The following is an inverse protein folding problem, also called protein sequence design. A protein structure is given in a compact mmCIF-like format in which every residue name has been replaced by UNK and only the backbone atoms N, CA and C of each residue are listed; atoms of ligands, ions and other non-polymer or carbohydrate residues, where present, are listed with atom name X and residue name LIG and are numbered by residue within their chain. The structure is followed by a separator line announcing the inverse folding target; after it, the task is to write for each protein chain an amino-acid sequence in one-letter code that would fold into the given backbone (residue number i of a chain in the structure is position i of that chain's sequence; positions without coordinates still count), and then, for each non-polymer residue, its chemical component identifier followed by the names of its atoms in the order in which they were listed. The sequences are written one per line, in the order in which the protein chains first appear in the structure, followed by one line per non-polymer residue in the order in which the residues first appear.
data_IF_145868211655
#
_entry.id   IF_145868211655
#
_cell.length_a   1.000
_cell.length_b   1.000
_cell.length_c   1.000
_cell.angle_alpha   90.00
_cell.angle_beta   90.00
_cell.angle_gamma   90.00
#
_symmetry.space_group_name_H-M   'P 1'
#
loop_
_entity.id
_entity.type
_entity.pdbx_description
1 polymer ?
#
# COMPACT_ATOMS: atom_id res chain seq x y z
N UNK A 1 12.93 -0.93 -18.19
CA UNK A 1 12.40 -2.05 -17.34
C UNK A 1 11.34 -1.33 -16.84
N UNK A 2 10.50 -2.27 -15.61
CA UNK A 2 9.41 -1.67 -15.17
C UNK A 2 10.01 -0.68 -13.88
N UNK A 3 11.27 -0.84 -13.69
CA UNK A 3 11.92 0.06 -12.85
C UNK A 3 11.85 1.27 -13.02
N UNK A 4 12.68 1.17 -13.92
CA UNK A 4 12.93 2.77 -14.93
C UNK A 4 11.70 3.61 -15.60
N UNK A 5 10.56 2.19 -15.99
CA UNK A 5 9.63 3.10 -16.42
C UNK A 5 8.56 4.06 -15.53
N UNK A 6 8.86 3.59 -13.89
CA UNK A 6 8.61 3.75 -12.70
C UNK A 6 9.50 5.36 -12.43
N UNK A 7 10.78 4.93 -12.62
CA UNK A 7 11.45 6.60 -12.72
C UNK A 7 10.95 7.70 -13.54
N UNK A 8 10.71 7.24 -15.01
CA UNK A 8 10.50 7.83 -15.40
C UNK A 8 9.10 8.58 -15.62
N UNK A 9 8.01 8.03 -15.29
CA UNK A 9 6.86 8.58 -14.81
C UNK A 9 7.24 9.85 -13.47
N UNK A 10 7.99 9.26 -12.68
CA UNK A 10 8.33 10.42 -11.54
C UNK A 10 9.04 11.85 -12.09
N UNK A 11 9.84 11.58 -12.52
CA UNK A 11 10.81 12.81 -13.38
C UNK A 11 9.91 13.47 -14.02
N UNK A 12 8.80 12.83 -15.22
CA UNK A 12 7.66 13.80 -16.09
C UNK A 12 6.89 14.11 -15.20
N UNK A 13 6.22 13.82 -14.20
CA UNK A 13 5.62 14.33 -13.25
C UNK A 13 5.99 15.67 -12.33
N UNK A 14 7.32 15.51 -11.69
CA UNK A 14 7.91 16.58 -11.23
C UNK A 14 7.98 17.89 -12.45
N UNK A 15 8.52 17.44 -13.56
CA UNK A 15 9.24 18.36 -14.45
C UNK A 15 7.79 19.33 -14.79
N UNK A 16 6.27 18.39 -14.90
CA UNK A 16 5.49 19.48 -15.18
C UNK A 16 4.99 19.77 -14.06
N UNK A 17 5.33 19.58 -12.60
CA UNK A 17 4.78 20.31 -11.56
C UNK A 17 6.11 22.09 -11.32
N UNK A 18 7.62 21.57 -11.98
CA UNK A 18 8.35 22.51 -12.21
C UNK A 18 7.91 23.99 -13.24
N UNK A 19 7.38 22.89 -14.23
CA UNK A 19 6.37 23.69 -15.79
C UNK A 19 5.55 25.19 -15.12
N UNK A 20 4.81 24.46 -14.19
CA UNK A 20 3.76 25.04 -13.97
C UNK A 20 4.00 25.86 -12.30
N UNK A 21 4.96 25.67 -12.26
CA UNK A 21 5.23 26.39 -10.68
C UNK A 21 4.13 25.58 -9.21
N UNK A 22 3.60 24.65 -9.63
CA UNK A 22 2.64 24.06 -8.70
C UNK A 22 2.89 22.32 -8.76
N UNK A 23 2.56 22.15 -7.26
CA UNK A 23 2.71 20.64 -7.10
C UNK A 23 1.63 20.06 -6.12
N UNK A 24 0.26 20.24 -7.12
CA UNK A 24 -0.74 19.72 -6.84
C UNK A 24 -0.93 18.35 -6.39
N UNK A 25 -2.02 18.06 -5.70
CA UNK A 25 -2.10 16.83 -4.68
C UNK A 25 -1.98 15.66 -5.51
N UNK A 26 -2.19 15.58 -7.05
CA UNK A 26 -2.57 14.57 -8.01
C UNK A 26 -1.30 14.16 -8.27
N UNK A 27 -0.17 15.02 -8.50
CA UNK A 27 0.87 14.87 -9.24
C UNK A 27 1.79 14.62 -7.78
N UNK A 28 1.83 15.11 -6.41
CA UNK A 28 2.35 14.91 -5.23
C UNK A 28 2.10 12.98 -5.12
N UNK A 29 0.58 12.80 -4.84
CA UNK A 29 0.28 11.30 -5.29
C UNK A 29 0.88 10.72 -6.35
N UNK A 30 1.00 10.79 -7.08
CA UNK A 30 1.70 10.05 -8.28
C UNK A 30 3.04 9.55 -8.37
N UNK A 31 3.65 11.10 -7.86
CA UNK A 31 5.64 10.84 -7.47
C UNK A 31 5.49 10.02 -6.64
N UNK A 32 4.67 10.28 -4.57
CA UNK A 32 4.94 9.37 -3.97
C UNK A 32 4.37 7.59 -3.91
N UNK A 33 3.86 7.37 -4.96
CA UNK A 33 3.09 6.14 -5.76
C UNK A 33 4.17 5.23 -6.42
N UNK A 34 4.94 6.11 -7.05
CA UNK A 34 6.03 5.63 -8.06
C UNK A 34 7.41 5.71 -7.52
N UNK A 35 7.68 6.45 -7.14
CA UNK A 35 8.68 6.55 -6.32
C UNK A 35 9.52 5.28 -4.77
N UNK A 36 8.15 5.09 -4.42
CA UNK A 36 8.69 4.24 -3.05
C UNK A 36 7.57 3.16 -3.26
N UNK A 37 6.35 2.96 -3.42
CA UNK A 37 5.69 1.34 -3.06
C UNK A 37 5.69 0.90 -4.54
N UNK A 38 5.27 1.57 -5.68
CA UNK A 38 4.86 0.48 -6.63
C UNK A 38 6.17 -0.01 -7.12
N UNK A 39 7.59 0.99 -7.13
CA UNK A 39 8.62 0.85 -7.29
C UNK A 39 9.43 -0.41 -6.31
N UNK A 40 9.11 -0.82 -5.46
CA UNK A 40 9.85 -1.43 -4.64
C UNK A 40 8.74 -2.91 -4.42
N UNK A 41 7.41 -2.55 -5.04
CA UNK A 41 6.71 -3.98 -5.39
C UNK A 41 7.82 -4.78 -6.57
N UNK A 42 7.88 -3.71 -8.12
CA UNK A 42 8.79 -4.49 -8.96
C UNK A 42 10.38 -4.93 -8.18
N UNK A 43 11.00 -4.13 -7.57
CA UNK A 43 12.20 -4.61 -6.90
C UNK A 43 11.84 -6.20 -6.18
N UNK A 44 11.02 -6.01 -4.99
CA UNK A 44 10.84 -7.40 -4.44
C UNK A 44 10.14 -8.34 -5.35
N UNK A 45 9.56 -8.33 -6.26
CA UNK A 45 9.13 -9.50 -7.77
C UNK A 45 10.54 -9.85 -8.49
N UNK A 46 11.43 -8.90 -8.79
CA UNK A 46 12.84 -9.52 -9.26
C UNK A 46 13.72 -10.30 -8.16
N UNK A 47 13.67 -9.75 -6.76
CA UNK A 47 14.28 -10.43 -5.85
C UNK A 47 14.15 -12.02 -5.58
N UNK A 48 12.26 -12.13 -5.36
CA UNK A 48 11.90 -13.20 -5.68
C UNK A 48 12.00 -14.13 -6.05
N UNK A 49 12.00 -14.19 -8.04
CA UNK A 49 12.02 -14.67 -8.89
C UNK A 49 13.27 -14.80 -9.16
N UNK A 50 14.52 -13.98 -8.65
CA UNK A 50 15.84 -14.07 -8.26
C UNK A 50 16.56 -15.39 -7.51
N UNK A 51 15.44 -15.94 -6.27
CA UNK A 51 15.35 -17.21 -5.77
C UNK A 51 14.13 -18.10 -6.60
N UNK A 52 13.90 -17.85 -7.13
CA UNK A 52 13.31 -18.98 -8.11
C UNK A 52 11.75 -19.26 -7.81
N UNK A 53 10.92 -17.82 -6.88
CA UNK A 53 9.55 -18.01 -6.55
C UNK A 53 9.29 -17.78 -7.45
N UNK A 54 7.73 -18.33 -7.71
CA UNK A 54 7.16 -17.38 -8.73
C UNK A 54 6.55 -16.36 -8.15
N UNK A 55 6.38 -15.28 -8.41
CA UNK A 55 5.79 -13.97 -8.40
C UNK A 55 5.07 -13.12 -9.60
N UNK A 56 4.45 -11.92 -8.92
CA UNK A 56 3.91 -11.05 -9.37
C UNK A 56 3.40 -10.08 -8.62
N UNK A 57 3.90 -8.73 -9.56
CA UNK A 57 3.25 -7.49 -8.48
C UNK A 57 2.08 -7.25 -9.37
N UNK A 58 1.29 -6.61 -8.74
CA UNK A 58 -0.18 -6.06 -9.13
C UNK A 58 -0.05 -4.40 -9.52
N UNK A 59 0.44 -4.15 -10.72
CA UNK A 59 0.26 -3.14 -11.71
C UNK A 59 -1.07 -2.04 -10.96
N UNK A 60 -0.90 -1.04 -11.44
CA UNK A 60 -2.08 0.27 -11.10
C UNK A 60 -2.87 -0.37 -12.20
N UNK A 61 -2.45 -0.55 -12.77
CA UNK A 61 -3.78 -0.67 -14.05
C UNK A 61 -4.98 -1.93 -13.71
N UNK A 62 -4.72 -2.49 -12.73
CA UNK A 62 -5.49 -3.34 -12.11
C UNK A 62 -5.70 -3.60 -10.88
N UNK A 63 -5.62 -2.08 -9.78
CA UNK A 63 -5.52 -2.28 -8.59
C UNK A 63 -6.78 -2.25 -7.92
N UNK A 64 -6.92 -2.89 -6.89
CA UNK A 64 -8.03 -3.60 -6.28
C UNK A 64 -8.34 -2.21 -5.39
N UNK A 65 -7.63 -1.84 -4.71
CA UNK A 65 -8.10 -0.84 -3.88
C UNK A 65 -8.56 0.45 -4.36
N UNK A 66 -10.36 0.52 -4.58
CA UNK A 66 -10.91 2.02 -4.95
C UNK A 66 -11.07 2.46 -3.92
N UNK A 67 -10.98 3.77 -4.14
CA UNK A 67 -11.13 4.51 -3.01
C UNK A 67 -11.88 6.29 -3.27
N UNK A 68 -12.61 7.03 -2.50
CA UNK A 68 -12.99 7.80 -2.96
C UNK A 68 -12.30 8.77 -3.28
N UNK A 69 -12.88 10.00 -3.85
CA UNK A 69 -12.08 11.38 -4.25
C UNK A 69 -11.34 12.73 -3.65
N UNK A 70 -10.58 12.10 -2.22
CA UNK A 70 -9.81 12.71 -1.11
C UNK A 70 -8.29 12.16 -1.65
N UNK A 71 -7.78 12.69 -2.65
CA UNK A 71 -6.48 12.42 -2.93
C UNK A 71 -5.93 12.11 -1.76
N UNK A 72 -5.29 13.14 -0.57
CA UNK A 72 -3.93 12.48 0.13
C UNK A 72 -4.41 12.34 1.42
N UNK A 73 -5.91 12.01 2.09
CA UNK A 73 -6.18 11.01 2.96
C UNK A 73 -7.63 10.65 2.74
N UNK A 74 -7.82 9.36 1.52
CA UNK A 74 -8.63 8.65 0.95
C UNK A 74 -9.17 7.46 1.88
N UNK A 75 -10.64 7.36 1.56
CA UNK A 75 -10.99 6.37 1.92
C UNK A 75 -11.64 5.06 1.12
N UNK A 76 -11.60 3.89 1.62
CA UNK A 76 -11.64 2.44 0.98
C UNK A 76 -13.35 2.77 0.84
N UNK A 77 -13.68 2.52 -0.24
CA UNK A 77 -14.80 1.66 -0.75
C UNK A 77 -14.92 0.04 -0.99
N UNK A 78 -15.45 -0.82 0.11
CA UNK A 78 -15.23 -1.94 -0.26
C UNK A 78 -15.93 -2.59 -1.50
N UNK A 79 -17.51 -1.85 -1.34
CA UNK A 79 -18.27 -2.34 -2.84
C UNK A 79 -17.38 -1.87 -4.09
N UNK A 80 -16.29 -0.71 -4.33
CA UNK A 80 -16.31 -0.89 -6.05
C UNK A 80 -15.12 -1.32 -5.64
N UNK A 81 -14.07 -1.50 -4.87
CA UNK A 81 -12.93 -2.61 -4.91
C UNK A 81 -13.55 -4.25 -4.84
N UNK A 82 -14.53 -4.28 -4.56
CA UNK A 82 -14.88 -6.33 -4.79
C UNK A 82 -14.99 -6.13 -6.37
N UNK A 83 -15.66 -5.34 -7.07
CA UNK A 83 -15.61 -5.35 -8.47
C UNK A 83 -14.70 -5.59 -9.29
N UNK A 84 -13.56 -5.19 -8.59
CA UNK A 84 -11.87 -5.84 -9.08
C UNK A 84 -10.74 -6.77 -8.71
N UNK A 85 -11.56 -7.28 -7.53
CA UNK A 85 -10.91 -8.49 -6.74
C UNK A 85 -10.51 -9.68 -7.66
N UNK A 86 -11.64 -10.29 -8.53
CA UNK A 86 -11.39 -11.63 -9.35
C UNK A 86 -9.73 -11.34 -9.86
N UNK A 87 -9.10 -9.98 -10.47
CA UNK A 87 -8.14 -10.24 -11.16
C UNK A 87 -6.58 -10.53 -9.89
N UNK A 88 -7.08 -10.41 -8.70
CA UNK A 88 -6.49 -10.09 -7.29
C UNK A 88 -6.46 -11.61 -7.41
N UNK A 89 -7.73 -12.61 -7.16
CA UNK A 89 -7.92 -13.87 -7.07
C UNK A 89 -7.04 -14.94 -8.11
N UNK A 90 -7.13 -14.10 -9.28
CA UNK A 90 -6.59 -14.99 -10.50
C UNK A 90 -5.07 -14.97 -10.27
N UNK A 91 -4.52 -13.97 -9.84
CA UNK A 91 -3.12 -13.88 -9.62
C UNK A 91 -2.70 -14.73 -8.85
N UNK A 92 -3.41 -14.48 -7.34
CA UNK A 92 -2.86 -15.46 -6.05
C UNK A 92 -3.04 -17.11 -6.67
N UNK A 93 -4.23 -17.39 -7.43
CA UNK A 93 -4.14 -18.57 -7.80
C UNK A 93 -2.64 -19.54 -9.13
N UNK A 94 -2.65 -18.63 -9.33
CA UNK A 94 -1.70 -18.41 -10.60
C UNK A 94 0.21 -18.50 -10.42
N UNK A 95 0.13 -18.00 -8.95
CA UNK A 95 1.72 -17.51 -8.85
C UNK A 95 1.64 -17.75 -7.01
N UNK A 96 2.86 -18.21 -6.85
CA UNK A 96 3.15 -18.26 -5.22
C UNK A 96 2.98 -17.37 -3.88
N UNK A 97 3.48 -15.64 -4.73
CA UNK A 97 3.36 -14.66 -4.32
C UNK A 97 3.13 -13.89 -4.99
N UNK A 98 1.89 -12.78 -4.60
CA UNK A 98 2.04 -11.52 -5.42
C UNK A 98 2.61 -10.10 -4.57
N UNK A 99 3.31 -9.10 -5.35
CA UNK A 99 3.61 -8.42 -4.24
C UNK A 99 2.53 -6.74 -5.00
N UNK A 100 2.34 -6.15 -3.99
CA UNK A 100 1.15 -5.10 -4.10
C UNK A 100 2.15 -3.92 -3.74
N UNK A 101 1.90 -2.70 -4.01
CA UNK A 101 2.43 -1.49 -3.00
C UNK A 101 1.36 -1.26 -2.02
N UNK A 102 1.57 -0.89 -0.72
CA UNK A 102 0.52 0.07 0.09
C UNK A 102 0.20 1.31 0.45
N UNK A 103 -0.32 1.92 1.26
CA UNK A 103 -0.31 3.06 0.93
C UNK A 103 -1.33 4.33 -0.24
N UNK A 104 -1.54 3.24 -1.20
CA UNK A 104 -1.76 4.09 -2.46
C UNK A 104 -3.32 3.20 -2.64
N UNK A 105 -4.12 3.82 -2.63
CA UNK A 105 -5.70 3.83 -3.25
C UNK A 105 -6.03 4.43 -4.60
N UNK A 106 -7.16 3.86 -5.56
CA UNK A 106 -7.08 4.54 -6.54
C UNK A 106 -8.86 5.13 -7.02
N UNK A 107 -9.19 5.96 -7.41
CA UNK A 107 -10.53 6.43 -7.73
C UNK A 107 -11.19 5.67 -8.63
N UNK A 108 -12.33 5.28 -8.87
CA UNK A 108 -12.69 4.94 -9.68
C UNK A 108 -12.95 5.70 -11.30
N UNK A 109 -12.35 6.85 -11.31
CA UNK A 109 -12.01 6.96 -12.39
C UNK A 109 -10.31 7.13 -13.07
N UNK A 110 -9.52 6.21 -12.39
CA UNK A 110 -7.91 5.95 -12.06
C UNK A 110 -7.45 7.31 -11.85
N UNK A 111 -7.81 8.15 -10.96
CA UNK A 111 -7.15 9.32 -10.16
C UNK A 111 -6.28 8.13 -9.18
N UNK A 112 -4.70 8.74 -8.95
CA UNK A 112 -3.73 8.00 -8.14
C UNK A 112 -4.31 9.23 -6.52
N UNK A 113 -4.32 7.75 -4.93
CA UNK A 113 -4.97 8.61 -4.13
C UNK A 113 -4.09 7.79 -3.22
N UNK A 114 -3.86 8.36 -2.39
CA UNK A 114 -3.12 8.02 -0.82
C UNK A 114 -3.98 7.68 0.26
N UNK A 115 -3.57 7.38 1.62
CA UNK A 115 -4.00 7.01 3.08
C UNK A 115 -3.17 7.89 3.90
N UNK A 116 -3.77 8.37 3.92
CA UNK A 116 -3.01 8.97 6.04
C UNK A 116 -1.46 8.36 6.38
N UNK A 117 -0.78 8.81 7.00
CA UNK A 117 -0.03 7.83 7.91
C UNK A 117 -0.80 6.50 8.49
N UNK A 118 -0.29 5.90 8.37
CA UNK A 118 -0.15 4.26 8.70
C UNK A 118 -0.84 3.31 7.21
N UNK A 119 -1.11 4.40 6.45
CA UNK A 119 -1.83 3.47 5.39
C UNK A 119 -1.61 2.25 4.61
N UNK A 120 -0.17 1.62 4.56
CA UNK A 120 0.46 0.62 4.35
C UNK A 120 -0.32 -0.35 5.36
N UNK A 121 -0.62 -0.67 6.46
CA UNK A 121 -1.42 -0.71 7.30
C UNK A 121 -3.05 -1.69 7.48
N UNK A 122 -3.32 -0.12 6.70
CA UNK A 122 -4.43 0.24 6.29
C UNK A 122 -4.85 -0.74 5.00
N UNK A 123 -3.93 -0.47 4.22
CA UNK A 123 -3.80 -1.55 2.42
C UNK A 123 -3.88 -2.62 3.15
N UNK A 124 -3.07 -3.58 4.05
CA UNK A 124 -3.26 -4.75 4.11
C UNK A 124 -4.68 -5.27 4.92
N UNK A 125 -4.91 -4.96 5.84
CA UNK A 125 -7.07 -4.47 5.65
C UNK A 125 -7.87 -4.94 5.05
N UNK A 126 -7.83 -3.64 4.25
CA UNK A 126 -8.70 -3.46 2.92
C UNK A 126 -8.22 -4.80 2.57
N UNK A 127 -7.30 -5.04 2.04
CA UNK A 127 -6.92 -6.27 1.19
C UNK A 127 -7.56 -7.49 1.57
N UNK A 128 -7.25 -8.20 3.13
CA UNK A 128 -8.03 -8.84 3.47
C UNK A 128 -9.49 -8.90 3.87
N UNK A 129 -10.23 -8.17 3.83
CA UNK A 129 -11.95 -8.17 3.45
C UNK A 129 -12.00 -8.11 2.16
N UNK A 130 -11.46 -7.68 0.98
CA UNK A 130 -11.32 -8.49 -0.29
C UNK A 130 -11.75 -9.33 -0.48
N UNK A 131 -10.16 -10.37 0.16
CA UNK A 131 -10.06 -11.64 0.51
C UNK A 131 -10.86 -12.60 0.97
N UNK A 132 -11.35 -12.18 1.65
CA UNK A 132 -11.86 -13.34 2.89
C UNK A 132 -12.93 -14.51 2.78
N UNK A 133 -13.44 -13.70 1.61
CA UNK A 133 -15.13 -14.54 1.39
C UNK A 133 -14.06 -15.51 0.45
N UNK A 134 -13.14 -15.39 -0.23
CA UNK A 134 -12.85 -17.01 -1.04
C UNK A 134 -11.16 -17.90 -0.23
N UNK A 135 -10.70 -16.62 0.22
CA UNK A 135 -9.70 -17.40 1.03
C UNK A 135 -9.81 -17.33 2.62
N UNK A 136 -9.08 -18.05 3.04
CA UNK A 136 -8.85 -18.21 4.75
C UNK A 136 -7.72 -17.30 4.93
N UNK A 137 -8.16 -15.91 5.72
CA UNK A 137 -7.04 -15.01 5.26
C UNK A 137 -6.37 -14.77 6.69
N UNK A 138 -4.96 -14.62 7.12
CA UNK A 138 -4.27 -13.88 7.70
C UNK A 138 -3.51 -12.89 7.21
N UNK A 139 -3.88 -11.57 8.50
CA UNK A 139 -2.90 -10.61 8.39
C UNK A 139 -1.66 -10.67 9.47
N UNK A 140 -0.35 -10.34 8.91
CA UNK A 140 0.94 -10.65 9.91
C UNK A 140 1.89 -8.80 9.38
N UNK A 141 1.55 -8.17 10.10
CA UNK A 141 2.02 -6.69 10.47
C UNK A 141 3.41 -6.73 10.71
N UNK A 142 4.41 -7.09 10.03
CA UNK A 142 5.86 -7.12 10.35
C UNK A 142 6.41 -5.36 10.68
N UNK A 143 6.90 -5.56 12.21
CA UNK A 143 7.55 -3.80 12.35
C UNK A 143 8.93 -4.07 12.71
N UNK A 144 9.61 -3.11 12.23
CA UNK A 144 10.72 -2.74 12.73
C UNK A 144 10.94 -3.14 13.83
N UNK A 145 10.35 -2.21 15.23
CA UNK A 145 10.19 -1.68 16.52
C UNK A 145 9.49 -2.55 16.88
N UNK A 146 8.95 -3.07 18.41
CA UNK A 146 8.25 -3.59 19.30
C UNK A 146 6.73 -2.36 19.83
N UNK A 147 5.77 -2.80 20.13
CA UNK A 147 4.98 -1.90 20.98
C UNK A 147 5.15 -1.86 22.27
N UNK A 148 5.06 -1.21 22.59
CA UNK A 148 5.92 -0.78 23.88
C UNK A 148 5.22 0.34 24.73
N UNK A 149 5.02 0.32 26.24
CA UNK A 149 3.59 0.73 26.87
C UNK A 149 3.67 2.07 26.93
N UNK A 150 4.53 2.80 26.41
CA UNK A 150 4.36 4.57 26.03
C UNK A 150 5.34 4.65 25.18
N UNK A 151 5.04 6.23 24.54
CA UNK A 151 6.67 7.12 23.65
C UNK A 151 7.57 6.98 24.28
N UNK A 152 8.58 5.94 23.35
CA UNK A 152 9.76 5.87 23.82
C UNK A 152 10.65 7.43 23.98
N UNK A 153 10.15 8.47 23.16
CA UNK A 153 10.56 9.87 22.78
C UNK A 153 10.30 10.27 24.05
N UNK A 154 9.25 10.41 24.67
CA UNK A 154 8.82 11.30 26.48
C UNK A 154 9.48 10.36 27.05
N UNK A 155 8.85 9.19 27.21
CA UNK A 155 9.77 7.79 28.45
C UNK A 155 11.00 7.17 28.13
N UNK A 156 11.91 7.18 28.82
CA UNK A 156 13.19 6.96 28.43
C UNK A 156 13.67 5.49 29.15
N UNK A 157 12.94 5.16 30.24
CA UNK A 157 13.42 4.52 30.91
C UNK A 157 11.68 4.18 31.88
N UNK A 158 12.30 2.36 31.76
CA UNK A 158 11.02 1.78 32.59
C UNK A 158 9.97 1.26 31.31
N UNK A 159 10.28 1.19 30.03
CA UNK A 159 9.39 0.74 28.96
C UNK A 159 9.92 -0.76 28.99
N UNK A 160 7.94 -1.06 28.98
CA UNK A 160 7.69 -2.93 28.66
C UNK A 160 7.51 -3.29 27.23
N UNK A 161 7.76 -4.01 26.64
CA UNK A 161 7.19 -4.64 25.46
C UNK A 161 5.59 -4.99 26.39
N UNK A 162 4.63 -4.46 25.46
CA UNK A 162 3.30 -5.11 24.68
C UNK A 162 3.28 -6.42 23.73
N UNK A 163 3.03 -7.45 24.61
CA UNK A 163 2.78 -8.60 24.01
C UNK A 163 1.44 -9.14 23.53
N UNK A 164 0.59 -8.17 24.06
CA UNK A 164 -1.25 -8.49 24.28
C UNK A 164 -1.93 -7.26 24.58
N UNK A 165 -3.14 -6.59 23.17
CA UNK A 165 -3.46 -5.43 23.57
C UNK A 165 -4.76 -5.53 23.20
N UNK A 166 -5.81 -5.16 23.89
CA UNK A 166 -7.15 -4.93 22.96
C UNK A 166 -7.65 -4.14 21.99
N UNK A 167 -8.48 -4.53 21.14
CA UNK A 167 -9.06 -3.80 19.97
C UNK A 167 -8.78 -2.12 20.45
N UNK A 168 -9.91 -2.38 21.66
CA UNK A 168 -9.70 -0.47 22.14
C UNK A 168 -8.44 -0.01 22.35
N UNK A 169 -7.62 -0.56 22.96
CA UNK A 169 -6.40 0.29 23.28
C UNK A 169 -5.33 0.18 22.33
N UNK A 170 -5.81 -0.42 20.96
CA UNK A 170 -5.11 -0.27 19.87
C UNK A 170 -5.70 0.70 19.03
N UNK A 171 -6.63 1.01 19.15
CA UNK A 171 -7.21 2.59 18.55
C UNK A 171 -6.47 3.26 18.90
N UNK A 172 -6.44 3.60 20.48
CA UNK A 172 -6.39 4.58 21.00
C UNK A 172 -4.62 5.04 20.96
N UNK A 173 -3.93 3.72 20.50
CA UNK A 173 -2.29 4.20 20.57
C UNK A 173 -2.05 4.68 19.65
#
# INVERSE_FOLDING_TARGET
TAIDDCLDLVRIELEKAMEKKEFADEVRSKTLAYSGEILMSYVMEYILQSQGIKSKVVGLDNWPIITDTNIESTNFLASESNKKVEFLERLLDENQVITIGGFIGRTADGVITTYERGGSDRTAADLGILLHKKFDVKIDLEKDSSVVSADPRIVKDGLTEVHSISYNEARLA
#
